data_IF_195160590008
#
_entry.id   IF_195160590008
#
_cell.length_a   1.000
_cell.length_b   1.000
_cell.length_c   1.000
_cell.angle_alpha   90.00
_cell.angle_beta   90.00
_cell.angle_gamma   90.00
#
_symmetry.space_group_name_H-M   'P 1'
#
loop_
_entity.id
_entity.type
_entity.pdbx_description
1 polymer ?
#
# COMPACT_ATOMS: atom_id res chain seq x y z
N UNK A 1 -7.40 3.81 55.37
CA UNK A 1 -6.83 4.49 54.58
C UNK A 1 -7.10 5.81 55.00
N UNK A 2 -6.51 7.34 55.18
CA UNK A 2 -6.75 8.26 55.54
C UNK A 2 -7.71 8.81 54.45
N UNK A 3 -8.03 10.33 54.98
CA UNK A 3 -9.07 11.09 53.75
C UNK A 3 -7.93 11.21 52.59
N UNK A 4 -6.72 11.65 52.96
CA UNK A 4 -5.67 12.58 52.27
C UNK A 4 -5.55 11.41 51.45
N UNK A 5 -5.02 10.24 51.28
CA UNK A 5 -4.56 9.09 50.42
C UNK A 5 -5.76 8.99 49.16
N UNK A 6 -6.83 8.98 49.75
CA UNK A 6 -7.91 8.92 49.01
C UNK A 6 -7.98 10.38 47.75
N UNK A 7 -7.93 11.51 48.59
CA UNK A 7 -7.54 12.54 47.56
C UNK A 7 -6.66 12.74 46.99
N UNK A 8 -5.49 12.23 47.09
CA UNK A 8 -4.27 11.95 46.30
C UNK A 8 -4.54 11.24 45.13
N UNK A 9 -4.81 10.06 45.44
CA UNK A 9 -5.73 9.53 44.32
C UNK A 9 -6.54 9.79 43.06
N UNK A 10 -7.52 10.65 43.70
CA UNK A 10 -8.46 11.17 43.25
C UNK A 10 -7.70 12.32 42.10
N UNK A 11 -6.68 12.84 42.76
CA UNK A 11 -6.13 13.81 42.25
C UNK A 11 -4.77 13.23 41.46
N UNK A 12 -4.35 12.10 41.58
CA UNK A 12 -3.65 11.57 40.42
C UNK A 12 -4.51 10.95 39.10
N UNK A 13 -5.64 10.19 39.69
CA UNK A 13 -6.44 9.80 38.35
C UNK A 13 -7.20 10.64 37.99
N UNK A 14 -7.67 11.96 38.23
CA UNK A 14 -8.00 13.07 37.36
C UNK A 14 -6.50 13.60 36.23
N UNK A 15 -5.10 13.73 36.92
CA UNK A 15 -3.98 14.27 35.75
C UNK A 15 -3.84 12.62 34.84
N UNK A 16 -3.86 11.88 35.12
CA UNK A 16 -3.71 10.72 34.22
C UNK A 16 -4.84 10.63 33.03
N UNK A 17 -6.07 10.99 33.41
CA UNK A 17 -7.49 11.32 32.64
C UNK A 17 -7.05 12.54 31.80
N UNK A 18 -6.20 13.46 32.27
CA UNK A 18 -5.93 15.00 31.84
C UNK A 18 -4.28 14.58 30.44
N UNK A 19 -3.73 13.45 30.95
CA UNK A 19 -2.51 13.24 29.97
C UNK A 19 -3.04 12.55 28.80
N UNK A 20 -3.98 11.06 29.22
CA UNK A 20 -4.62 10.59 28.51
C UNK A 20 -5.44 11.50 27.32
N UNK A 21 -6.54 12.17 27.38
CA UNK A 21 -7.14 13.25 26.80
C UNK A 21 -6.24 13.33 25.78
N UNK A 22 -4.94 14.08 26.33
CA UNK A 22 -4.02 15.88 25.40
C UNK A 22 -3.33 14.77 24.20
N UNK A 23 -2.82 13.50 25.18
CA UNK A 23 -2.49 12.29 23.87
C UNK A 23 -3.01 12.20 22.75
N UNK A 24 -4.77 11.69 22.89
CA UNK A 24 -5.79 11.07 21.90
C UNK A 24 -5.64 12.47 20.96
N UNK A 25 -6.14 13.62 21.92
CA UNK A 25 -6.58 14.98 20.83
C UNK A 25 -5.30 15.27 19.83
N UNK A 26 -4.25 14.95 20.50
CA UNK A 26 -2.36 15.08 19.40
C UNK A 26 -2.79 14.21 18.62
N UNK A 27 -3.06 12.80 19.16
CA UNK A 27 -3.34 11.72 17.52
C UNK A 27 -4.29 12.35 16.73
N UNK A 28 -5.42 12.63 17.00
CA UNK A 28 -6.56 13.04 16.42
C UNK A 28 -6.03 13.85 15.80
N UNK A 29 -5.22 14.61 15.89
CA UNK A 29 -5.01 16.26 14.77
C UNK A 29 -3.79 15.42 14.26
N UNK A 30 -2.76 14.87 14.40
CA UNK A 30 -2.05 13.99 13.64
C UNK A 30 -2.71 13.53 12.37
N UNK A 31 -3.89 12.50 12.84
CA UNK A 31 -4.73 11.71 11.67
C UNK A 31 -4.93 12.87 10.90
N UNK A 32 -5.83 13.85 11.45
CA UNK A 32 -6.63 15.34 10.27
C UNK A 32 -5.48 15.32 9.26
N UNK A 33 -4.11 16.28 10.05
CA UNK A 33 -3.49 16.68 8.69
C UNK A 33 -2.82 15.53 8.18
N UNK A 34 -2.86 14.16 8.43
CA UNK A 34 -2.55 13.33 7.45
C UNK A 34 -3.79 13.21 6.02
N UNK A 35 -4.69 12.79 6.94
CA UNK A 35 -5.97 12.84 5.80
C UNK A 35 -6.23 14.60 4.86
N UNK A 36 -5.96 15.47 5.61
CA UNK A 36 -6.29 16.73 4.52
C UNK A 36 -4.82 16.44 3.57
N UNK A 37 -3.61 16.22 4.15
CA UNK A 37 -2.53 15.95 3.03
C UNK A 37 -2.79 14.86 1.60
N UNK A 38 -3.59 14.33 1.95
CA UNK A 38 -3.90 13.17 1.03
C UNK A 38 -4.97 13.36 0.44
N UNK A 39 -5.90 14.15 0.61
CA UNK A 39 -6.91 14.57 0.00
C UNK A 39 -6.51 15.60 -1.20
N UNK A 40 -5.00 16.54 -0.79
CA UNK A 40 -4.88 17.26 -1.73
C UNK A 40 -3.59 16.58 -2.38
N UNK A 41 -3.50 15.29 -2.27
CA UNK A 41 -2.75 14.62 -3.09
C UNK A 41 -3.43 13.99 -4.04
N UNK A 42 -4.81 13.73 -3.30
CA UNK A 42 -5.94 13.17 -4.44
C UNK A 42 -6.36 13.88 -5.05
N UNK A 43 -6.81 15.27 -5.20
CA UNK A 43 -7.44 16.18 -6.02
C UNK A 43 -5.85 16.39 -6.76
N UNK A 44 -4.91 16.24 -6.42
CA UNK A 44 -3.81 16.52 -8.13
C UNK A 44 -3.59 15.46 -8.78
N UNK A 45 -3.78 14.41 -8.34
CA UNK A 45 -3.05 13.27 -8.95
C UNK A 45 -4.75 12.82 -10.03
N UNK A 46 -6.11 13.42 -9.72
CA UNK A 46 -7.38 13.76 -10.01
C UNK A 46 -7.22 14.58 -11.17
N UNK A 47 -6.68 15.58 -11.24
CA UNK A 47 -6.48 16.85 -12.28
C UNK A 47 -5.75 16.03 -13.61
N UNK A 48 -4.16 15.24 -13.12
CA UNK A 48 -3.31 14.95 -13.56
C UNK A 48 -4.29 14.01 -14.86
N UNK A 49 -5.02 12.79 -14.27
CA UNK A 49 -5.73 11.89 -14.38
C UNK A 49 -6.39 12.50 -15.63
N UNK A 50 -7.36 13.47 -15.94
CA UNK A 50 -8.01 14.17 -16.42
C UNK A 50 -7.86 14.42 -17.97
N UNK A 51 -5.87 15.42 -17.37
CA UNK A 51 -5.24 15.96 -18.41
C UNK A 51 -4.51 15.23 -19.21
N UNK A 52 -4.08 13.61 -18.83
CA UNK A 52 -3.96 12.38 -19.49
C UNK A 52 -4.98 11.59 -20.46
N UNK A 53 -6.07 12.06 -19.80
CA UNK A 53 -7.55 11.13 -20.39
C UNK A 53 -7.57 12.38 -21.68
N UNK A 54 -7.66 13.93 -21.17
CA UNK A 54 -7.66 14.67 -22.84
C UNK A 54 -6.59 14.52 -23.91
N UNK A 55 -5.02 14.19 -23.36
CA UNK A 55 -4.52 13.89 -24.12
C UNK A 55 -4.49 12.42 -25.11
N UNK A 56 -4.75 11.48 -24.60
CA UNK A 56 -5.35 10.03 -24.82
C UNK A 56 -6.57 10.17 -25.95
N UNK A 57 -7.21 11.27 -25.76
CA UNK A 57 -8.70 11.42 -26.80
C UNK A 57 -8.40 12.22 -28.02
N UNK A 58 -7.56 13.34 -28.09
CA UNK A 58 -6.56 13.74 -28.94
C UNK A 58 -5.88 13.09 -29.61
N UNK A 59 -5.28 12.36 -29.27
CA UNK A 59 -3.65 11.07 -30.22
C UNK A 59 -5.05 10.46 -30.72
N UNK A 60 -6.19 9.90 -30.44
CA UNK A 60 -6.62 8.90 -30.84
C UNK A 60 -7.61 9.39 -31.71
N UNK A 61 -8.00 10.53 -32.03
CA UNK A 61 -8.54 11.35 -33.20
C UNK A 61 -7.33 11.90 -34.08
N UNK A 62 -6.82 11.95 -34.14
CA UNK A 62 -5.36 12.25 -34.89
C UNK A 62 -5.18 10.56 -35.77
N UNK A 63 -4.75 9.55 -34.89
CA UNK A 63 -5.05 8.42 -35.42
C UNK A 63 -5.47 8.19 -36.34
N UNK A 64 -7.04 8.31 -35.87
CA UNK A 64 -8.48 8.20 -37.05
C UNK A 64 -8.37 9.09 -38.18
N UNK A 65 -7.84 10.29 -38.29
CA UNK A 65 -7.51 11.17 -39.24
C UNK A 65 -6.65 10.75 -40.26
N UNK A 66 -5.21 10.10 -39.51
CA UNK A 66 -4.39 9.16 -40.32
C UNK A 66 -4.71 7.82 -40.69
N UNK A 67 -5.73 7.48 -39.93
CA UNK A 67 -5.81 6.16 -40.80
C UNK A 67 -7.16 6.50 -41.97
N UNK A 68 -8.27 7.42 -41.48
CA UNK A 68 -8.74 7.89 -42.84
C UNK A 68 -7.79 8.19 -44.40
N UNK A 69 -6.97 9.33 -44.13
CA UNK A 69 -5.91 9.63 -45.48
C UNK A 69 -5.34 8.22 -45.47
N UNK A 70 -4.95 7.66 -44.99
CA UNK A 70 -3.88 6.28 -45.38
C UNK A 70 -5.22 5.62 -46.41
N UNK A 71 -6.60 4.98 -45.63
CA UNK A 71 -7.35 4.34 -46.07
C UNK A 71 -7.85 5.72 -47.99
N UNK A 72 -7.98 6.60 -47.74
CA UNK A 72 -8.09 7.46 -48.92
C UNK A 72 -6.74 7.28 -50.18
N UNK A 73 -5.47 7.46 -49.46
CA UNK A 73 -4.01 7.19 -50.28
C UNK A 73 -4.23 5.64 -51.19
N UNK A 74 -4.65 4.80 -50.03
CA UNK A 74 -4.75 3.27 -50.72
C UNK A 74 -5.51 3.24 -52.28
N UNK A 75 -7.08 4.06 -51.48
CA UNK A 75 -7.95 3.89 -52.38
C UNK A 75 -7.35 5.03 -53.82
N UNK A 76 -6.47 5.65 -53.35
CA UNK A 76 -5.83 6.53 -55.15
C UNK A 76 -5.14 5.90 -55.89
N UNK A 77 -4.26 4.83 -54.83
CA UNK A 77 -3.20 3.78 -55.64
C UNK A 77 -4.19 2.83 -55.88
N UNK A 78 -5.19 2.57 -55.98
CA UNK A 78 -5.94 1.34 -56.99
C UNK A 78 -6.76 1.78 -57.53
N UNK A 79 -7.36 3.22 -57.72
CA UNK A 79 -7.70 3.75 -58.93
C UNK A 79 -6.51 4.55 -59.98
N UNK A 80 -5.58 4.16 -59.54
CA UNK A 80 -4.43 4.31 -60.71
C UNK A 80 -4.73 3.30 -61.29
N UNK A 81 -5.40 3.11 -62.11
CA UNK A 81 -5.65 1.96 -63.04
C UNK A 81 -5.88 2.29 -64.90
N UNK A 82 -5.47 2.16 -65.64
CA UNK A 82 -5.42 0.91 -66.27
C UNK A 82 -4.20 0.92 -67.40
N UNK A 83 -3.45 -0.40 -67.58
CA UNK A 83 -2.94 -1.09 -68.63
C UNK A 83 -1.35 0.09 -68.82
N UNK A 84 -0.48 -0.65 -68.17
CA UNK A 84 0.82 -0.74 -69.23
C UNK A 84 1.95 -1.08 -67.90
N UNK A 85 2.34 -1.98 -68.13
CA UNK A 85 3.92 -2.81 -68.32
C UNK A 85 4.50 -2.54 -66.84
N UNK A 86 4.28 -3.98 -66.05
CA UNK A 86 5.07 -4.24 -64.85
C UNK A 86 5.12 -5.68 -65.03
N UNK A 87 6.72 -5.66 -65.23
CA UNK A 87 6.81 -7.64 -65.88
C UNK A 87 6.57 -8.50 -63.89
N UNK A 88 5.70 -8.92 -64.08
CA UNK A 88 5.36 -9.95 -63.44
C UNK A 88 5.90 -10.90 -63.39
N UNK A 89 7.46 -11.18 -62.28
CA UNK A 89 8.65 -12.31 -62.71
C UNK A 89 7.21 -13.34 -61.76
N UNK A 90 6.79 -14.11 -62.86
CA UNK A 90 6.22 -15.20 -62.03
C UNK A 90 7.46 -16.69 -61.82
N UNK A 91 7.21 -16.64 -60.29
CA UNK A 91 8.01 -17.97 -59.36
C UNK A 91 6.75 -19.15 -59.76
N UNK A 92 6.85 -20.10 -59.94
CA UNK A 92 6.08 -21.34 -60.28
C UNK A 92 5.21 -21.29 -59.40
N UNK A 93 4.24 -21.59 -59.23
CA UNK A 93 2.89 -23.05 -59.37
C UNK A 93 3.43 -23.89 -58.19
N UNK A 94 3.01 -23.44 -56.96
CA UNK A 94 2.06 -24.77 -55.91
C UNK A 94 0.58 -24.60 -55.84
N UNK A 95 -0.16 -25.48 -55.81
CA UNK A 95 -1.87 -24.97 -56.45
C UNK A 95 -2.18 -24.85 -55.02
N UNK A 96 -3.71 -23.71 -55.82
CA UNK A 96 -4.77 -23.28 -55.22
C UNK A 96 -5.57 -24.44 -54.35
N UNK A 97 -6.58 -24.29 -53.47
CA UNK A 97 -7.82 -24.35 -53.87
C UNK A 97 -8.68 -23.63 -52.70
N UNK A 98 -9.20 -22.77 -53.53
CA UNK A 98 -10.00 -21.40 -52.76
C UNK A 98 -11.38 -22.41 -52.34
N UNK A 99 -12.24 -22.34 -51.78
CA UNK A 99 -13.84 -22.54 -51.38
C UNK A 99 -13.87 -21.21 -50.61
N UNK A 100 -14.41 -20.29 -51.05
CA UNK A 100 -15.58 -18.62 -50.20
C UNK A 100 -17.13 -19.89 -49.96
N UNK A 101 -17.19 -19.67 -48.56
CA UNK A 101 -18.83 -19.15 -48.99
C UNK A 101 -19.48 -19.64 -47.25
N UNK A 102 -19.74 -18.41 -46.58
CA UNK A 102 -21.00 -18.26 -45.63
C UNK A 102 -22.28 -17.92 -46.25
N UNK A 103 -23.24 -18.56 -45.40
CA UNK A 103 -23.19 -18.59 -44.05
C UNK A 103 -24.64 -19.34 -43.86
N UNK A 104 -25.82 -19.35 -42.25
CA UNK A 104 -25.21 -19.13 -41.14
C UNK A 104 -25.52 -19.76 -39.95
N UNK A 105 -25.63 -19.76 -38.69
CA UNK A 105 -26.23 -20.06 -37.21
C UNK A 105 -26.69 -21.50 -36.93
N UNK A 106 -26.52 -22.03 -35.98
CA UNK A 106 -26.32 -22.38 -34.83
C UNK A 106 -25.78 -23.77 -33.99
N UNK A 107 -25.88 -23.27 -32.32
CA UNK A 107 -24.98 -24.03 -31.35
C UNK A 107 -25.36 -25.66 -31.69
N UNK A 108 -23.75 -26.20 -31.29
CA UNK A 108 -23.72 -27.09 -30.14
C UNK A 108 -22.10 -27.99 -29.97
N UNK A 109 -21.52 -27.74 -28.75
CA UNK A 109 -20.54 -28.57 -28.67
C UNK A 109 -19.68 -29.75 -29.25
N UNK A 110 -18.53 -29.46 -29.38
CA UNK A 110 -17.71 -30.47 -28.13
C UNK A 110 -16.05 -30.40 -28.64
N UNK A 111 -15.53 -30.43 -27.55
CA UNK A 111 -13.59 -29.99 -27.40
C UNK A 111 -12.77 -31.55 -28.46
N UNK A 112 -11.80 -30.85 -29.40
CA UNK A 112 -10.63 -31.60 -29.23
C UNK A 112 -9.81 -30.94 -29.64
N UNK A 113 -8.72 -30.88 -28.91
CA UNK A 113 -7.49 -30.41 -28.48
C UNK A 113 -6.22 -31.08 -28.96
N UNK A 114 -5.91 -30.50 -30.86
CA UNK A 114 -4.98 -30.54 -31.61
C UNK A 114 -4.28 -29.71 -32.27
N UNK A 115 -3.54 -28.98 -31.06
CA UNK A 115 -2.61 -27.69 -32.35
C UNK A 115 -1.23 -27.84 -31.01
N UNK A 116 -0.57 -28.79 -30.77
CA UNK A 116 1.12 -29.18 -31.02
C UNK A 116 1.76 -29.50 -32.27
N UNK A 117 2.14 -28.87 -33.17
CA UNK A 117 3.24 -29.70 -34.03
C UNK A 117 3.54 -27.60 -34.85
N UNK A 118 2.89 -27.01 -34.84
CA UNK A 118 3.75 -25.92 -35.93
C UNK A 118 4.42 -25.18 -35.48
N UNK A 119 4.84 -24.75 -34.28
CA UNK A 119 5.72 -24.21 -33.43
C UNK A 119 6.75 -25.01 -33.40
N UNK A 120 7.44 -26.23 -33.53
CA UNK A 120 8.50 -27.28 -33.82
C UNK A 120 9.74 -26.69 -35.12
N UNK A 121 8.45 -27.10 -36.08
CA UNK A 121 9.36 -26.92 -37.83
C UNK A 121 10.02 -25.46 -37.85
N UNK A 122 8.95 -24.53 -37.60
CA UNK A 122 9.74 -22.97 -37.17
C UNK A 122 10.74 -22.69 -36.75
N UNK A 123 11.13 -23.06 -35.47
CA UNK A 123 12.14 -22.96 -34.82
C UNK A 123 13.52 -23.87 -35.26
N UNK A 124 13.05 -25.07 -35.17
CA UNK A 124 14.36 -25.95 -36.09
C UNK A 124 14.72 -25.38 -37.37
N UNK A 125 13.77 -24.76 -38.32
CA UNK A 125 14.46 -24.22 -39.48
C UNK A 125 15.10 -22.95 -39.12
N UNK A 126 14.91 -21.77 -38.21
CA UNK A 126 15.51 -21.07 -37.65
C UNK A 126 16.81 -21.10 -36.81
N UNK A 127 16.94 -21.89 -35.98
CA UNK A 127 18.04 -22.87 -35.57
C UNK A 127 19.47 -23.24 -36.66
N UNK A 128 18.83 -23.86 -37.89
CA UNK A 128 19.28 -24.44 -38.63
C UNK A 128 20.26 -23.16 -39.66
N UNK A 129 18.99 -22.16 -39.92
CA UNK A 129 19.77 -21.13 -40.40
C UNK A 129 20.63 -19.55 -39.35
N UNK A 130 20.89 -20.09 -38.16
CA UNK A 130 21.25 -19.43 -36.64
C UNK A 130 22.96 -20.18 -37.53
N UNK A 131 22.87 -21.82 -37.46
CA UNK A 131 23.76 -22.58 -37.53
C UNK A 131 24.49 -22.25 -39.00
N UNK A 132 23.97 -22.25 -40.09
CA UNK A 132 24.80 -22.06 -40.70
C UNK A 132 25.37 -20.53 -41.20
N UNK A 133 24.60 -19.54 -40.54
CA UNK A 133 25.21 -18.08 -40.21
C UNK A 133 26.36 -18.26 -39.17
N UNK A 134 26.36 -18.85 -38.03
CA UNK A 134 27.65 -19.38 -37.26
C UNK A 134 28.65 -19.79 -38.06
N UNK A 135 28.38 -20.84 -38.92
CA UNK A 135 29.32 -21.65 -39.41
C UNK A 135 30.34 -20.74 -40.15
N UNK A 136 29.53 -19.69 -41.49
CA UNK A 136 30.06 -18.78 -42.27
C UNK A 136 30.84 -17.87 -41.21
N UNK A 137 30.47 -17.39 -40.73
CA UNK A 137 31.48 -16.34 -39.48
C UNK A 137 32.51 -16.85 -38.96
N UNK A 138 32.60 -18.29 -38.89
CA UNK A 138 33.50 -19.28 -38.16
C UNK A 138 34.71 -19.03 -39.65
N UNK A 139 34.34 -19.52 -40.83
CA UNK A 139 35.21 -20.09 -42.16
C UNK A 139 35.68 -18.07 -42.50
N UNK A 140 35.30 -17.36 -42.45
CA UNK A 140 34.92 -15.78 -42.54
C UNK A 140 36.22 -15.42 -41.53
N UNK A 141 36.17 -15.83 -40.51
CA UNK A 141 37.31 -15.62 -39.61
C UNK A 141 38.66 -15.78 -39.77
N UNK A 142 38.13 -16.78 -39.95
CA UNK A 142 39.58 -17.62 -40.46
C UNK A 142 40.26 -17.15 -41.80
N UNK A 143 39.58 -16.98 -42.47
CA UNK A 143 39.88 -15.86 -43.89
C UNK A 143 40.67 -15.13 -43.45
N UNK A 144 40.33 -14.38 -42.79
CA UNK A 144 40.34 -12.76 -42.45
C UNK A 144 41.87 -12.94 -41.41
N UNK A 145 41.93 -14.04 -40.71
CA UNK A 145 43.35 -14.49 -40.27
C UNK A 145 44.19 -14.89 -41.18
N UNK A 146 44.20 -15.63 -41.78
CA UNK A 146 44.86 -15.72 -42.84
C UNK A 146 45.78 -15.06 -43.83
N UNK A 147 44.59 -13.77 -44.19
CA UNK A 147 45.04 -12.57 -45.05
C UNK A 147 45.92 -11.91 -44.18
N UNK A 148 45.66 -11.56 -42.73
CA UNK A 148 46.04 -11.06 -41.86
C UNK A 148 47.47 -11.21 -41.82
N UNK A 149 47.82 -12.47 -41.36
CA UNK A 149 49.24 -13.49 -41.43
C UNK A 149 49.89 -13.18 -43.19
N UNK A 150 49.16 -13.19 -43.90
CA UNK A 150 50.19 -12.98 -45.30
C UNK A 150 50.41 -11.71 -45.45
N UNK A 151 48.99 -10.35 -45.28
CA UNK A 151 49.78 -9.08 -45.29
C UNK A 151 51.08 -8.86 -44.06
N UNK A 152 50.94 -9.41 -42.91
CA UNK A 152 51.86 -9.80 -42.51
C UNK A 152 53.85 -10.07 -42.97
N UNK A 153 53.21 -11.06 -43.55
CA UNK A 153 54.55 -11.81 -44.23
C UNK A 153 54.79 -10.56 -45.66
N UNK A 154 54.12 -10.18 -46.65
CA UNK A 154 54.61 -8.93 -47.55
C UNK A 154 55.16 -7.94 -46.47
N UNK A 155 54.52 -7.43 -45.53
CA UNK A 155 55.37 -5.96 -44.87
C UNK A 155 56.82 -6.45 -44.71
N UNK A 156 56.68 -7.72 -43.88
CA UNK A 156 58.27 -7.81 -43.53
C UNK A 156 59.53 -8.27 -45.09
N UNK A 157 58.86 -9.08 -45.68
CA UNK A 157 59.72 -8.62 -47.32
C UNK A 157 59.62 -7.44 -47.82
N UNK A 158 58.85 -6.65 -47.83
CA UNK A 158 59.07 -5.21 -47.91
C UNK A 158 60.17 -4.43 -47.30
N UNK A 159 59.87 -4.52 -46.04
CA UNK A 159 60.95 -4.02 -45.22
C UNK A 159 62.59 -4.31 -45.32
N UNK A 160 62.59 -6.21 -45.72
CA UNK A 160 63.51 -6.62 -46.10
C UNK A 160 64.16 -6.48 -47.43
N UNK A 161 63.26 -5.87 -48.82
CA UNK A 161 63.76 -5.26 -49.60
C UNK A 161 64.15 -3.82 -49.55
N UNK A 162 63.40 -2.78 -48.55
CA UNK A 162 63.95 -1.54 -48.06
C UNK A 162 65.27 -1.71 -47.74
N UNK A 163 65.71 -2.64 -46.76
CA UNK A 163 66.90 -3.10 -46.23
C UNK A 163 68.32 -3.49 -46.93
N UNK A 164 67.74 -3.46 -48.25
CA UNK A 164 68.75 -4.22 -49.40
C UNK A 164 68.92 -3.68 -50.30
N UNK A 165 68.28 -2.35 -50.05
CA UNK A 165 69.06 -0.73 -51.59
C UNK A 165 70.62 -0.33 -51.05
N UNK A 166 71.65 -0.86 -51.66
CA UNK A 166 72.75 -0.70 -51.57
C UNK A 166 72.52 0.72 -52.60
N UNK A 167 72.80 2.03 -51.83
CA UNK A 167 73.37 3.42 -52.60
C UNK A 167 74.29 3.22 -53.75
N UNK A 168 73.34 3.73 -54.60
CA UNK A 168 74.18 3.73 -55.90
C UNK A 168 73.84 5.71 -56.61
N UNK A 169 73.45 6.12 -55.45
CA UNK A 169 73.69 7.98 -56.39
C UNK A 169 74.96 8.89 -56.06
N UNK A 170 75.89 8.58 -57.37
CA UNK A 170 76.86 9.32 -57.38
C UNK A 170 76.47 10.43 -58.34
N UNK A 171 76.11 11.33 -57.95
CA UNK A 171 76.58 12.61 -58.86
C UNK A 171 77.80 12.72 -59.04
N UNK A 172 78.21 13.05 -60.31
CA UNK A 172 78.48 14.42 -60.75
C UNK A 172 79.19 14.76 -61.88
N UNK A 173 78.62 15.47 -62.74
CA UNK A 173 79.40 16.29 -63.77
C UNK A 173 80.38 16.29 -64.63
N UNK A 174 80.95 15.98 -65.86
CA UNK A 174 81.92 16.79 -66.22
C UNK A 174 81.42 17.19 -67.97
N UNK A 175 82.09 18.40 -68.13
CA UNK A 175 82.45 19.23 -69.12
C UNK A 175 82.25 18.67 -70.72
N UNK A 176 81.91 19.43 -72.06
CA UNK A 176 81.86 19.04 -73.03
C UNK A 176 83.74 20.08 -73.23
N UNK A 177 84.45 18.93 -74.17
CA UNK A 177 84.98 19.89 -75.31
C UNK A 177 85.05 19.86 -76.67
N UNK A 178 84.70 20.37 -77.78
CA UNK A 178 85.92 21.49 -77.94
C UNK A 178 85.30 21.95 -79.64
N UNK A 179 85.60 23.48 -79.96
CA UNK A 179 85.44 23.64 -81.22
C UNK A 179 86.41 23.24 -81.99
N UNK A 180 86.18 22.83 -83.44
CA UNK A 180 87.15 22.95 -84.53
C UNK A 180 87.12 23.94 -85.75
N UNK A 181 88.33 24.29 -85.49
CA UNK A 181 89.08 25.37 -85.91
C UNK A 181 90.19 25.11 -86.82
N UNK A 182 90.44 25.46 -88.11
CA UNK A 182 91.22 25.92 -89.00
C UNK A 182 92.67 25.17 -89.28
N UNK A 183 93.50 25.33 -89.74
CA UNK A 183 93.45 26.00 -91.63
C UNK A 183 94.31 24.87 -92.50
N UNK A 184 94.24 25.00 -93.86
CA UNK A 184 95.32 24.96 -94.78
C UNK A 184 96.79 23.67 -94.70
N UNK A 185 96.72 22.83 -95.86
CA UNK A 185 97.87 23.42 -96.59
C UNK A 185 97.28 22.96 -98.09
N UNK A 186 97.61 24.17 -98.35
CA UNK A 186 97.83 24.59 -100.31
C UNK A 186 99.00 23.61 -100.50
N UNK A 187 98.96 23.00 -101.72
CA UNK A 187 99.98 23.33 -102.78
C UNK A 187 99.34 22.11 -103.99
N UNK A 188 98.99 21.69 -104.92
CA UNK A 188 99.63 23.13 -106.25
C UNK A 188 99.24 22.39 -107.67
N UNK A 189 98.74 23.53 -108.56
CA UNK A 189 99.42 23.26 -110.25
C UNK A 189 98.33 21.88 -110.90
N UNK A 190 97.30 22.54 -112.07
CA UNK A 190 97.65 23.52 -112.67
C UNK A 190 96.69 22.80 -113.62
N UNK A 191 95.51 23.56 -114.49
CA UNK A 191 94.69 23.29 -115.89
C UNK A 191 93.46 22.51 -114.97
N UNK A 192 92.90 23.20 -113.75
CA UNK A 192 91.43 21.92 -113.22
C UNK A 192 90.87 23.06 -112.43
N UNK A 193 91.06 24.59 -112.81
CA UNK A 193 90.71 25.66 -111.82
C UNK A 193 88.52 25.27 -112.42
N UNK A 194 88.46 24.94 -112.99
CA UNK A 194 87.06 24.89 -113.25
C UNK A 194 86.80 23.71 -112.39
N UNK A 195 87.34 22.74 -112.30
CA UNK A 195 87.05 21.47 -111.07
C UNK A 195 87.48 21.45 -109.39
N UNK A 196 88.66 22.19 -109.48
CA UNK A 196 88.51 22.21 -107.85
C UNK A 196 87.86 23.48 -107.30
N UNK A 197 87.11 24.55 -107.88
CA UNK A 197 86.74 25.40 -107.59
C UNK A 197 84.71 25.05 -106.94
N UNK A 198 84.80 23.70 -108.38
CA UNK A 198 83.55 22.85 -108.68
C UNK A 198 83.37 21.76 -107.24
N UNK A 199 84.87 21.69 -107.33
CA UNK A 199 84.53 20.79 -105.60
C UNK A 199 84.66 21.21 -104.30
N UNK A 200 85.39 21.99 -104.27
CA UNK A 200 85.43 23.00 -103.17
C UNK A 200 84.09 23.40 -102.85
N UNK A 201 82.97 24.05 -104.05
CA UNK A 201 81.67 24.49 -103.57
C UNK A 201 81.38 22.76 -103.39
N UNK A 202 81.17 21.99 -104.02
CA UNK A 202 80.45 20.79 -103.74
C UNK A 202 80.94 20.29 -102.24
N UNK A 203 82.24 20.08 -101.39
CA UNK A 203 82.36 20.18 -100.82
C UNK A 203 81.56 20.90 -99.15
N UNK A 204 81.61 22.16 -99.64
CA UNK A 204 80.95 23.29 -98.77
C UNK A 204 79.49 23.01 -98.95
N UNK A 205 79.07 22.47 -99.88
CA UNK A 205 77.10 22.47 -100.21
C UNK A 205 76.95 20.89 -99.57
N UNK A 206 77.89 19.87 -99.76
CA UNK A 206 78.06 18.58 -98.76
C UNK A 206 77.86 18.92 -97.33
N UNK A 207 78.65 19.71 -96.95
CA UNK A 207 78.96 20.62 -95.67
C UNK A 207 77.63 21.22 -94.87
N UNK A 208 77.47 22.15 -95.89
CA UNK A 208 75.90 22.80 -95.96
C UNK A 208 74.66 21.60 -95.41
N UNK A 209 74.68 20.59 -96.41
CA UNK A 209 73.47 19.62 -96.48
C UNK A 209 73.94 18.98 -95.60
N UNK A 210 74.71 18.70 -94.67
CA UNK A 210 75.27 17.85 -92.88
C UNK A 210 74.75 18.81 -92.23
N UNK A 211 74.99 19.81 -92.38
CA UNK A 211 74.57 20.58 -91.07
C UNK A 211 73.16 20.74 -91.01
N UNK A 212 72.48 21.05 -92.31
CA UNK A 212 70.88 21.19 -92.44
C UNK A 212 70.61 20.12 -91.77
N UNK A 213 70.93 18.94 -92.17
CA UNK A 213 70.15 17.96 -91.72
C UNK A 213 70.53 17.58 -90.16
N UNK A 214 71.67 17.65 -89.74
CA UNK A 214 71.88 17.90 -88.16
C UNK A 214 71.09 18.90 -87.31
N UNK A 215 70.80 20.08 -88.03
CA UNK A 215 69.77 20.96 -87.61
C UNK A 215 68.77 20.71 -87.59
N UNK A 216 68.24 20.07 -89.00
CA UNK A 216 66.56 19.14 -89.20
C UNK A 216 66.35 18.06 -87.67
N UNK A 217 67.61 17.04 -87.73
CA UNK A 217 67.31 16.37 -86.48
C UNK A 217 66.91 16.76 -85.35
N UNK A 218 68.22 18.11 -85.16
CA UNK A 218 68.33 18.86 -83.43
C UNK A 218 66.75 18.86 -83.89
N UNK A 219 65.97 19.87 -84.16
CA UNK A 219 64.39 20.48 -84.29
C UNK A 219 63.89 18.87 -84.19
N UNK A 220 63.77 18.14 -84.49
CA UNK A 220 62.96 16.43 -84.11
C UNK A 220 63.41 16.26 -82.37
N UNK A 221 64.64 15.77 -82.58
CA UNK A 221 64.99 15.75 -80.68
C UNK A 221 64.15 16.77 -79.93
N UNK A 222 64.00 18.46 -80.59
CA UNK A 222 63.59 19.30 -79.80
C UNK A 222 62.08 19.27 -79.64
N UNK A 223 61.58 19.14 -80.30
CA UNK A 223 59.84 18.65 -80.48
C UNK A 223 59.47 17.54 -79.93
N UNK A 224 60.58 16.24 -79.91
CA UNK A 224 59.99 15.13 -79.12
C UNK A 224 60.03 15.31 -78.19
N UNK A 225 61.15 16.11 -77.57
CA UNK A 225 61.42 16.40 -76.28
C UNK A 225 60.22 17.67 -75.73
N UNK A 226 59.99 18.56 -76.10
CA UNK A 226 58.58 19.42 -76.07
C UNK A 226 57.57 18.31 -75.95
N UNK A 227 57.03 17.43 -76.47
CA UNK A 227 55.69 16.92 -76.46
C UNK A 227 56.25 15.89 -75.55
N UNK A 228 57.12 15.47 -75.04
CA UNK A 228 56.91 14.56 -73.66
C UNK A 228 57.30 15.50 -72.39
N UNK A 229 57.91 16.75 -72.38
CA UNK A 229 57.98 17.71 -71.79
C UNK A 229 56.17 17.70 -71.26
N UNK A 230 55.26 18.16 -72.00
CA UNK A 230 53.58 18.73 -72.29
C UNK A 230 52.91 17.24 -71.85
N UNK A 231 53.34 16.16 -72.06
CA UNK A 231 52.55 14.68 -71.54
C UNK A 231 52.57 14.60 -70.42
N UNK A 232 54.17 14.76 -69.69
CA UNK A 232 54.39 14.99 -68.66
C UNK A 232 54.13 15.74 -67.47
N UNK A 233 53.61 17.14 -67.85
CA UNK A 233 52.80 18.07 -67.20
C UNK A 233 51.43 18.05 -67.48
N UNK A 234 51.11 17.46 -67.87
CA UNK A 234 49.25 16.89 -68.31
C UNK A 234 49.07 15.85 -67.48
N UNK A 235 49.92 14.56 -66.93
CA UNK A 235 50.31 13.97 -66.37
C UNK A 235 50.33 14.10 -64.66
N UNK A 236 51.34 15.26 -64.66
CA UNK A 236 51.28 15.72 -63.29
C UNK A 236 50.07 16.43 -62.88
N UNK A 237 49.42 17.42 -63.15
CA UNK A 237 47.86 17.63 -63.09
C UNK A 237 47.08 16.87 -63.04
N UNK A 238 46.99 15.48 -64.05
CA UNK A 238 46.13 14.60 -63.55
C UNK A 238 46.46 13.62 -62.15
N UNK A 239 47.41 13.66 -62.10
CA UNK A 239 47.62 13.30 -60.71
C UNK A 239 47.01 14.12 -59.17
N UNK A 240 47.87 15.60 -59.60
CA UNK A 240 47.42 16.70 -58.66
C UNK A 240 45.90 16.63 -58.43
N UNK A 241 44.93 16.58 -59.87
CA UNK A 241 43.58 16.30 -59.41
C UNK A 241 43.32 15.05 -58.55
N UNK A 242 44.01 14.06 -58.90
CA UNK A 242 43.45 12.97 -58.29
C UNK A 242 43.88 12.76 -56.59
N UNK A 243 44.56 13.47 -56.62
CA UNK A 243 45.37 13.69 -55.13
C UNK A 243 44.05 14.65 -54.14
N UNK A 244 43.67 15.65 -54.99
CA UNK A 244 42.70 16.52 -54.53
C UNK A 244 41.77 15.59 -54.17
N UNK A 245 41.21 14.92 -54.90
CA UNK A 245 39.85 14.06 -54.85
C UNK A 245 40.02 12.83 -53.72
N UNK A 246 41.30 12.40 -53.51
CA UNK A 246 41.66 11.55 -53.07
C UNK A 246 41.33 12.18 -51.43
N UNK A 247 42.33 13.29 -51.11
CA UNK A 247 42.23 13.97 -49.95
C UNK A 247 40.47 14.65 -49.54
N UNK A 248 39.45 14.77 -50.57
CA UNK A 248 38.03 15.33 -50.22
C UNK A 248 37.44 13.54 -50.07
N UNK A 249 37.60 12.90 -50.46
CA UNK A 249 37.20 11.20 -50.09
C UNK A 249 37.61 11.06 -48.64
N UNK A 250 38.71 11.33 -48.22
CA UNK A 250 39.32 10.68 -47.15
C UNK A 250 38.24 11.81 -45.76
N UNK A 251 38.04 12.84 -46.05
CA UNK A 251 37.05 13.72 -44.86
C UNK A 251 36.05 13.07 -44.96
N UNK A 252 35.91 12.89 -46.23
CA UNK A 252 33.91 12.48 -45.94
C UNK A 252 33.88 11.28 -45.36
N UNK A 253 34.98 10.11 -45.49
CA UNK A 253 35.29 8.93 -44.85
C UNK A 253 35.00 8.94 -43.34
N UNK A 254 35.71 10.45 -42.66
CA UNK A 254 36.36 9.98 -41.85
C UNK A 254 35.32 10.60 -41.21
N UNK A 255 34.55 11.98 -41.81
CA UNK A 255 32.99 12.41 -41.03
C UNK A 255 31.75 11.56 -40.80
N UNK A 256 31.99 10.22 -41.96
CA UNK A 256 30.73 9.15 -42.18
C UNK A 256 31.07 8.21 -40.80
N UNK A 257 32.68 7.69 -40.54
CA UNK A 257 32.81 7.05 -39.74
C UNK A 257 32.42 7.84 -38.44
N UNK A 258 32.71 9.15 -37.92
CA UNK A 258 32.11 9.87 -36.63
C UNK A 258 30.38 9.97 -36.63
N UNK A 259 29.82 10.03 -37.52
CA UNK A 259 28.19 10.02 -37.46
C UNK A 259 28.03 8.34 -37.66
N UNK A 260 29.06 7.18 -37.87
CA UNK A 260 28.47 6.14 -37.60
C UNK A 260 28.47 5.69 -36.11
N UNK A 261 29.96 5.98 -35.40
CA UNK A 261 30.33 6.10 -34.53
C UNK A 261 28.88 6.81 -33.04
N UNK A 262 29.03 7.92 -33.52
CA UNK A 262 27.51 8.60 -32.63
C UNK A 262 26.49 7.93 -32.54
N UNK A 263 25.70 7.03 -33.89
CA UNK A 263 24.57 6.52 -34.23
C UNK A 263 25.09 5.07 -33.68
N UNK A 264 25.96 4.35 -33.08
CA UNK A 264 26.36 3.03 -32.85
C UNK A 264 26.27 3.07 -31.03
N UNK A 265 26.63 4.55 -30.72
CA UNK A 265 26.37 4.61 -29.23
C UNK A 265 25.20 4.92 -28.43
N UNK A 266 24.42 6.01 -29.73
CA UNK A 266 22.50 6.11 -29.13
C UNK A 266 22.30 4.76 -29.62
N UNK A 267 22.41 3.84 -30.63
CA UNK A 267 21.72 2.11 -30.35
C UNK A 267 21.74 1.48 -29.58
N UNK A 268 23.38 1.45 -28.82
CA UNK A 268 23.69 0.98 -27.44
C UNK A 268 22.80 1.62 -25.96
N UNK A 269 22.95 2.98 -26.04
CA UNK A 269 21.87 3.34 -25.26
C UNK A 269 20.43 3.20 -25.70
N UNK A 270 20.15 2.92 -26.78
CA UNK A 270 18.25 2.57 -26.74
C UNK A 270 18.33 1.28 -26.76
N UNK A 271 19.54 0.21 -27.07
CA UNK A 271 19.10 -0.83 -26.57
C UNK A 271 19.10 -1.47 -24.89
N UNK A 272 19.78 -0.68 -24.33
CA UNK A 272 20.40 -0.40 -22.81
C UNK A 272 18.97 -0.42 -22.41
N UNK A 273 17.63 0.58 -22.09
CA UNK A 273 16.58 1.27 -21.99
C UNK A 273 15.99 0.32 -22.19
N UNK A 274 16.34 -0.53 -23.67
CA UNK A 274 14.80 -1.42 -23.67
C UNK A 274 14.89 -2.67 -22.83
N UNK A 275 16.18 -3.06 -22.67
CA UNK A 275 16.32 -4.35 -21.90
C UNK A 275 16.32 -3.67 -20.68
N UNK A 276 16.21 -2.54 -19.75
CA UNK A 276 16.28 -2.44 -18.73
C UNK A 276 14.60 -2.16 -18.50
N UNK A 277 13.64 -1.71 -19.47
CA UNK A 277 12.09 -1.81 -19.51
C UNK A 277 11.68 -2.67 -19.54
N UNK A 278 12.18 -4.38 -20.51
CA UNK A 278 11.59 -5.62 -20.72
C UNK A 278 12.24 -6.25 -18.56
N UNK A 279 13.25 -6.02 -17.97
CA UNK A 279 13.05 -5.91 -17.00
C UNK A 279 12.17 -5.13 -16.09
N UNK A 280 11.80 -4.05 -15.77
CA UNK A 280 10.77 -3.79 -14.98
C UNK A 280 9.31 -4.47 -15.48
N UNK A 281 8.72 -4.54 -17.00
CA UNK A 281 7.76 -5.24 -17.26
C UNK A 281 7.81 -7.06 -16.69
N UNK A 282 8.42 -7.37 -16.55
CA UNK A 282 8.71 -8.36 -16.32
C UNK A 282 8.45 -8.16 -14.61
N UNK A 283 9.15 -7.61 -14.01
CA UNK A 283 8.65 -7.15 -12.45
C UNK A 283 7.54 -7.32 -12.02
N UNK A 284 6.76 -6.20 -12.71
CA UNK A 284 5.47 -5.81 -12.70
C UNK A 284 4.23 -6.82 -12.95
N UNK A 285 4.97 -7.50 -14.07
CA UNK A 285 4.36 -9.32 -14.57
C UNK A 285 3.98 -10.13 -13.01
N UNK A 286 5.42 -9.77 -12.36
CA UNK A 286 5.53 -10.98 -11.26
C UNK A 286 4.51 -10.74 -10.03
N UNK A 287 5.03 -9.16 -9.64
CA UNK A 287 4.05 -8.71 -8.80
C UNK A 287 2.68 -8.68 -8.88
N UNK A 288 2.19 -8.59 -10.50
CA UNK A 288 0.83 -8.74 -10.79
C UNK A 288 0.18 -10.34 -10.20
N UNK A 289 0.96 -11.27 -10.54
CA UNK A 289 0.71 -12.58 -10.07
C UNK A 289 0.76 -13.25 -8.37
N UNK A 290 1.76 -12.18 -8.09
CA UNK A 290 1.59 -12.53 -6.02
C UNK A 290 0.58 -11.58 -5.84
N UNK A 291 -0.28 -10.79 -6.52
CA UNK A 291 -1.35 -9.80 -5.89
C UNK A 291 -2.60 -10.83 -6.20
N UNK A 292 -2.55 -11.62 -7.48
CA UNK A 292 -3.60 -12.45 -7.93
C UNK A 292 -3.81 -13.23 -6.74
N UNK A 293 -2.51 -14.11 -6.70
CA UNK A 293 -2.68 -14.88 -5.68
C UNK A 293 -3.18 -14.83 -4.34
N UNK A 294 -2.37 -13.97 -3.97
CA UNK A 294 -3.14 -13.25 -2.44
C UNK A 294 -4.56 -12.72 -2.80
N UNK A 295 -5.14 -12.54 -3.95
CA UNK A 295 -6.69 -12.68 -3.67
C UNK A 295 -6.85 -13.22 -3.71
N UNK A 296 -6.46 -14.53 -4.41
CA UNK A 296 -7.43 -16.24 -4.40
C UNK A 296 -7.74 -16.36 -2.88
N UNK A 297 -6.07 -16.34 -2.64
CA UNK A 297 -5.99 -17.05 -0.71
C UNK A 297 -7.07 -16.52 0.22
N UNK A 298 -6.91 -14.79 -0.03
CA UNK A 298 -7.74 -14.20 0.83
C UNK A 298 -9.99 -14.43 0.36
N UNK A 299 -9.98 -14.34 -1.31
CA UNK A 299 -11.13 -15.49 -1.19
C UNK A 299 -11.39 -16.60 -0.61
N UNK A 300 -10.55 -17.87 -0.66
CA UNK A 300 -10.70 -19.11 -0.06
C UNK A 300 -10.72 -18.69 1.47
N UNK A 301 -9.77 -17.80 2.04
CA UNK A 301 -10.03 -17.56 3.50
C UNK A 301 -11.26 -17.02 4.20
N UNK A 302 -11.90 -16.18 3.31
CA UNK A 302 -13.18 -15.43 3.18
C UNK A 302 -15.02 -16.31 3.11
N UNK A 303 -14.37 -17.35 2.22
CA UNK A 303 -15.37 -18.55 1.90
C UNK A 303 -15.41 -19.56 3.11
N UNK A 304 -14.14 -19.60 3.25
CA UNK A 304 -13.69 -20.80 4.70
C UNK A 304 -14.49 -20.03 5.90
N UNK A 305 -14.40 -19.10 5.95
CA UNK A 305 -14.80 -18.01 7.64
C UNK A 305 -16.58 -18.24 7.02
N UNK A 306 -16.62 -18.20 6.21
CA UNK A 306 -18.24 -17.80 5.99
C UNK A 306 -18.91 -19.51 6.36
N UNK A 307 -18.25 -20.49 5.65
CA UNK A 307 -18.71 -21.52 5.99
C UNK A 307 -18.71 -22.28 7.66
N UNK A 308 -17.60 -21.81 8.14
CA UNK A 308 -17.11 -21.86 9.29
C UNK A 308 -18.32 -21.36 10.14
N UNK A 309 -19.56 -19.76 10.07
CA UNK A 309 -20.06 -18.84 10.57
C UNK A 309 -21.63 -19.56 10.27
N UNK A 310 -21.61 -19.92 8.94
CA UNK A 310 -22.70 -20.91 9.15
C UNK A 310 -22.59 -22.17 9.87
N UNK A 311 -21.88 -23.08 10.16
CA UNK A 311 -21.71 -24.03 10.72
C UNK A 311 -22.06 -23.68 12.05
N UNK A 312 -21.04 -22.45 12.45
CA UNK A 312 -21.67 -22.04 14.34
C UNK A 312 -22.59 -21.33 14.60
N UNK A 313 -23.42 -20.83 13.52
CA UNK A 313 -24.77 -20.83 13.47
C UNK A 313 -26.06 -21.86 13.66
N UNK A 314 -25.32 -22.75 12.62
CA UNK A 314 -26.12 -23.98 12.94
C UNK A 314 -25.98 -24.22 14.27
N UNK A 315 -24.97 -24.26 15.00
CA UNK A 315 -24.72 -25.29 16.09
C UNK A 315 -24.60 -24.51 17.68
N UNK A 316 -24.58 -23.25 17.96
CA UNK A 316 -24.91 -22.96 18.82
C UNK A 316 -26.02 -22.10 19.24
N UNK A 317 -26.73 -22.22 18.05
CA UNK A 317 -28.10 -21.18 18.19
C UNK A 317 -29.80 -22.07 18.85
N UNK A 318 -29.83 -23.37 18.51
CA UNK A 318 -31.16 -23.94 19.17
C UNK A 318 -30.97 -24.57 20.42
N UNK A 319 -30.45 -25.46 20.45
CA UNK A 319 -30.23 -26.30 22.19
C UNK A 319 -29.86 -24.96 22.87
N UNK A 320 -28.46 -24.28 23.62
CA UNK A 320 -28.22 -23.48 23.95
C UNK A 320 -28.96 -22.28 24.32
N UNK A 321 -29.61 -21.89 23.35
CA UNK A 321 -31.09 -20.75 23.00
C UNK A 321 -32.23 -21.44 24.12
N UNK A 322 -32.86 -22.87 23.85
CA UNK A 322 -33.57 -23.30 24.10
C UNK A 322 -33.49 -23.59 26.24
N UNK A 323 -32.66 -23.92 26.38
CA UNK A 323 -31.84 -24.26 28.03
C UNK A 323 -31.64 -22.78 28.42
N UNK A 324 -30.96 -21.61 27.62
CA UNK A 324 -31.44 -20.73 28.32
C UNK A 324 -32.70 -19.73 28.79
N UNK A 325 -33.68 -20.26 27.46
CA UNK A 325 -34.79 -19.74 27.75
C UNK A 325 -35.63 -20.59 28.61
N UNK A 326 -35.60 -21.73 28.87
CA UNK A 326 -36.38 -22.81 30.17
C UNK A 326 -35.75 -22.19 31.15
N UNK A 327 -34.15 -21.92 31.43
CA UNK A 327 -33.78 -21.42 32.55
C UNK A 327 -34.43 -20.11 33.52
N UNK A 328 -34.49 -19.27 32.12
CA UNK A 328 -35.24 -18.42 32.49
C UNK A 328 -36.55 -18.23 32.41
N UNK A 329 -36.99 -18.93 32.05
CA UNK A 329 -38.68 -19.12 32.84
C UNK A 329 -38.94 -19.82 33.89
N UNK A 330 -38.18 -20.14 34.08
CA UNK A 330 -38.22 -21.42 35.56
C UNK A 330 -37.78 -20.25 36.64
N UNK A 331 -36.75 -19.04 36.39
CA UNK A 331 -36.35 -18.25 37.35
C UNK A 331 -37.30 -17.09 37.42
N UNK A 332 -37.89 -16.77 36.36
CA UNK A 332 -38.92 -15.57 36.36
C UNK A 332 -40.71 -16.15 37.16
N UNK A 333 -40.57 -17.51 37.39
CA UNK A 333 -42.04 -18.55 37.92
C UNK A 333 -40.90 -18.32 39.28
N UNK A 334 -40.16 -18.95 39.83
CA UNK A 334 -39.83 -18.65 41.41
C UNK A 334 -39.53 -17.37 41.58
N UNK A 335 -39.20 -16.28 41.25
CA UNK A 335 -39.37 -14.84 41.60
C UNK A 335 -40.96 -14.68 41.85
N UNK A 336 -42.31 -15.82 40.65
CA UNK A 336 -43.21 -14.91 41.16
C UNK A 336 -43.97 -15.64 41.75
N UNK A 337 -43.54 -16.79 42.55
CA UNK A 337 -43.72 -17.76 43.61
C UNK A 337 -43.32 -17.06 44.79
N UNK A 338 -41.92 -16.60 44.95
CA UNK A 338 -41.64 -15.83 45.93
C UNK A 338 -42.54 -14.21 46.62
N UNK A 339 -42.73 -13.68 45.29
CA UNK A 339 -43.45 -12.51 45.59
C UNK A 339 -44.99 -12.95 46.06
N UNK A 340 -45.41 -13.84 45.60
CA UNK A 340 -46.45 -14.28 45.96
C UNK A 340 -46.52 -14.89 47.65
N UNK A 341 -45.29 -15.40 48.05
CA UNK A 341 -45.14 -15.77 49.23
C UNK A 341 -44.92 -14.22 50.19
N UNK A 342 -44.48 -13.11 49.47
CA UNK A 342 -44.36 -12.43 50.29
C UNK A 342 -45.67 -11.14 50.66
N UNK A 343 -46.50 -11.31 49.80
CA UNK A 343 -47.34 -10.71 49.61
C UNK A 343 -48.84 -11.38 50.38
N UNK A 344 -48.50 -12.89 50.86
CA UNK A 344 -49.08 -13.51 51.85
C UNK A 344 -48.56 -13.32 53.55
N UNK A 345 -47.50 -13.34 53.75
CA UNK A 345 -47.15 -12.72 54.29
C UNK A 345 -47.15 -11.62 55.51
N UNK A 346 -47.30 -10.21 54.34
CA UNK A 346 -47.61 -9.51 54.49
C UNK A 346 -49.08 -9.16 55.22
N UNK A 347 -49.93 -10.12 54.36
CA UNK A 347 -51.23 -10.16 54.92
C UNK A 347 -51.25 -11.04 56.19
N UNK A 348 -50.89 -11.77 56.11
CA UNK A 348 -50.53 -12.43 57.99
C UNK A 348 -50.13 -11.23 58.84
N UNK A 349 -49.37 -10.83 58.62
CA UNK A 349 -48.76 -9.81 59.52
C UNK A 349 -49.96 -8.19 59.43
N UNK A 350 -50.79 -8.06 58.90
CA UNK A 350 -51.58 -6.88 58.85
C UNK A 350 -52.30 -7.69 59.93
N UNK A 351 -52.77 -8.97 59.73
CA UNK A 351 -53.69 -9.47 61.03
C UNK A 351 -53.35 -9.28 62.13
N UNK A 352 -52.36 -10.05 61.89
CA UNK A 352 -51.83 -10.20 63.52
C UNK A 352 -51.30 -8.65 63.90
N UNK A 353 -51.24 -7.91 63.42
CA UNK A 353 -51.33 -6.37 63.99
C UNK A 353 -52.33 -5.98 64.74
N UNK A 354 -53.85 -5.89 63.81
CA UNK A 354 -55.01 -6.02 64.47
C UNK A 354 -55.00 -6.88 65.81
N UNK A 355 -54.72 -7.99 65.71
CA UNK A 355 -55.29 -8.84 66.94
C UNK A 355 -54.39 -8.37 68.15
N UNK A 356 -53.39 -8.04 67.78
CA UNK A 356 -52.52 -7.20 68.75
C UNK A 356 -52.93 -5.88 69.57
N UNK A 357 -53.43 -4.86 68.41
CA UNK A 357 -54.23 -3.53 68.87
C UNK A 357 -55.37 -4.36 69.55
N UNK A 358 -56.05 -5.42 69.41
CA UNK A 358 -57.27 -5.90 70.05
C UNK A 358 -56.81 -6.23 71.45
N UNK A 359 -55.71 -7.04 71.36
CA UNK A 359 -55.14 -7.74 72.91
C UNK A 359 -54.31 -6.57 73.46
N UNK A 360 -54.09 -5.34 73.33
CA UNK A 360 -53.71 -3.99 73.87
C UNK A 360 -54.72 -3.50 74.75
N UNK A 361 -55.86 -3.58 73.89
CA UNK A 361 -57.30 -2.86 74.25
C UNK A 361 -57.67 -4.27 75.42
N UNK A 362 -57.94 -5.21 75.66
CA UNK A 362 -58.03 -6.13 76.31
C UNK A 362 -57.09 -5.84 77.74
N UNK A 363 -56.40 -6.24 77.32
CA UNK A 363 -54.63 -5.63 79.00
C UNK A 363 -55.04 -4.39 79.52
N UNK A 364 -55.12 -2.92 78.61
CA UNK A 364 -55.74 -1.88 79.32
C UNK A 364 -57.17 -2.03 79.77
N UNK A 365 -58.16 -2.40 79.51
CA UNK A 365 -59.42 -2.87 80.33
C UNK A 365 -59.14 -3.58 81.60
N UNK A 366 -58.48 -5.04 81.27
CA UNK A 366 -58.06 -5.18 82.39
C UNK A 366 -57.51 -4.74 83.43
N UNK A 367 -56.21 -3.92 83.47
CA UNK A 367 -55.92 -2.89 83.75
C UNK A 367 -56.93 -2.43 85.03
N UNK A 368 -57.92 -1.39 84.34
CA UNK A 368 -58.17 -0.50 84.63
C UNK A 368 -59.60 -1.38 85.97
N UNK A 369 -59.95 -2.54 84.98
CA UNK A 369 -61.27 -2.92 86.52
C UNK A 369 -60.17 -3.87 87.31
N UNK A 370 -58.87 -4.41 87.22
CA UNK A 370 -58.03 -4.67 88.68
C UNK A 370 -57.88 -3.32 89.42
N UNK A 371 -57.58 -2.17 88.74
CA UNK A 371 -57.07 -1.15 89.60
C UNK A 371 -58.43 -0.36 90.17
N UNK A 372 -59.60 -0.14 89.87
CA UNK A 372 -61.39 -0.30 90.38
C UNK A 372 -61.54 -1.32 91.60
N UNK A 373 -60.95 -2.67 91.42
CA UNK A 373 -61.65 -3.92 91.96
C UNK A 373 -60.79 -3.07 93.44
N UNK A 374 -59.24 -3.08 92.92
CA UNK A 374 -58.23 -2.85 94.25
C UNK A 374 -59.39 -1.44 95.07
N UNK A 375 -59.38 -0.27 94.57
CA UNK A 375 -59.45 0.84 95.04
C UNK A 375 -60.73 0.97 95.82
N UNK A 376 -62.12 0.26 95.06
CA UNK A 376 -63.17 0.04 95.71
C UNK A 376 -63.26 -1.06 97.07
N UNK A 377 -61.69 -1.91 96.92
CA UNK A 377 -61.94 -3.15 97.99
C UNK A 377 -61.25 -1.95 99.34
N UNK A 378 -59.91 -0.97 98.81
CA UNK A 378 -59.56 -0.37 100.09
C UNK A 378 -60.65 0.69 100.42
N UNK A 379 -61.62 1.22 99.74
CA UNK A 379 -62.88 2.20 100.21
C UNK A 379 -63.73 1.59 100.98
N UNK A 380 -63.89 0.16 101.11
CA UNK A 380 -65.04 -0.67 102.12
C UNK A 380 -64.31 -1.03 102.82
N UNK A 381 -63.20 -1.38 103.21
CA UNK A 381 -61.97 -1.57 104.04
C UNK A 381 -62.03 -0.07 104.98
N UNK A 382 -61.88 0.54 104.22
CA UNK A 382 -62.34 2.08 105.27
C UNK A 382 -63.12 2.40 105.43
N UNK A 383 -64.89 2.32 105.38
CA UNK A 383 -65.69 2.66 105.47
C UNK A 383 -65.86 1.49 106.84
N UNK A 384 -65.58 -0.04 106.65
CA UNK A 384 -65.39 -0.92 107.96
C UNK A 384 -64.86 -0.21 108.79
N UNK A 385 -63.36 0.41 109.09
CA UNK A 385 -62.72 0.32 109.51
C UNK A 385 -63.72 1.93 110.56
N UNK A 386 -64.23 2.38 109.83
CA UNK A 386 -64.33 4.05 110.44
C UNK A 386 -66.11 3.61 110.89
N UNK A 387 -66.74 2.34 110.59
CA UNK A 387 -67.26 1.82 111.08
C UNK A 387 -67.42 1.40 112.42
N UNK A 388 -66.17 0.59 112.52
CA UNK A 388 -65.59 0.00 113.70
C UNK A 388 -65.37 0.89 114.59
N UNK A 389 -64.51 2.07 114.80
CA UNK A 389 -64.14 3.23 115.18
C UNK A 389 -65.62 3.96 116.51
N UNK A 390 -66.50 4.26 115.01
CA UNK A 390 -68.10 4.76 115.59
C UNK A 390 -68.64 3.65 116.41
N UNK A 391 -68.66 2.54 116.08
CA UNK A 391 -69.35 1.20 116.93
C UNK A 391 -68.91 1.57 118.32
N UNK A 392 -67.03 1.61 118.34
CA UNK A 392 -66.45 1.75 119.95
C UNK A 392 -67.09 3.29 120.42
N UNK A 393 -67.25 4.16 119.90
CA UNK A 393 -67.62 5.27 120.59
C UNK A 393 -68.98 5.68 120.95
N UNK A 394 -69.85 5.04 120.32
CA UNK A 394 -70.98 4.62 120.40
C UNK A 394 -71.39 3.86 122.09
N UNK A 395 -70.62 2.68 121.80
CA UNK A 395 -70.01 2.03 122.81
C UNK A 395 -69.69 2.06 124.55
N UNK A 396 -69.02 3.31 124.32
CA UNK A 396 -68.42 4.01 125.33
C UNK A 396 -69.25 4.94 125.76
N UNK A 397 -70.05 5.83 124.86
CA UNK A 397 -71.21 6.85 125.57
C UNK A 397 -72.41 5.95 126.07
N UNK A 398 -72.70 4.29 125.30
CA UNK A 398 -73.63 3.70 125.83
C UNK A 398 -73.40 3.55 127.45
N UNK A 399 -71.93 2.91 127.95
CA UNK A 399 -71.32 2.80 128.90
C UNK A 399 -71.78 3.86 129.92
N UNK A 400 -71.12 4.96 129.31
CA UNK A 400 -71.31 6.14 130.19
C UNK A 400 -72.58 6.47 130.42
N UNK A 401 -73.78 6.41 129.95
CA UNK A 401 -75.10 6.66 130.09
C UNK A 401 -75.74 5.92 131.05
N UNK A 402 -74.86 4.61 131.12
CA UNK A 402 -75.44 3.27 131.89
C UNK A 402 -75.36 3.74 133.56
N UNK A 403 -73.50 4.33 133.22
CA UNK A 403 -73.10 4.72 134.72
C UNK A 403 -73.59 5.85 135.13
N UNK A 404 -74.08 6.89 134.25
CA UNK A 404 -74.94 7.97 134.47
C UNK A 404 -76.37 7.63 135.50
N UNK A 405 -77.03 6.63 134.75
CA UNK A 405 -78.40 6.90 135.35
C UNK A 405 -78.00 5.80 136.48
N UNK A 406 -77.02 5.05 136.61
CA UNK A 406 -77.21 4.60 137.88
C UNK A 406 -76.57 4.96 138.64
N UNK A 407 -75.80 6.05 138.41
CA UNK A 407 -75.65 7.43 139.82
C UNK A 407 -76.70 7.90 140.16
N UNK A 408 -77.53 7.77 139.36
CA UNK A 408 -78.83 9.15 139.25
C UNK A 408 -80.04 8.48 140.16
N UNK A 409 -80.11 7.02 140.28
CA UNK A 409 -80.81 6.35 140.69
C UNK A 409 -80.28 5.89 141.97
N UNK A 410 -78.44 5.54 141.63
CA UNK A 410 -77.58 5.22 143.49
C UNK A 410 -78.42 6.72 144.46
N UNK A 411 -78.24 7.95 143.85
CA UNK A 411 -78.64 9.33 144.18
C UNK A 411 -79.90 9.35 144.82
N UNK A 412 -80.67 8.57 143.93
CA UNK A 412 -82.22 8.63 144.18
C UNK A 412 -82.86 7.77 145.37
N UNK A 413 -82.14 6.28 145.39
CA UNK A 413 -82.26 5.37 146.93
C UNK A 413 -81.11 6.03 147.94
N UNK A 414 -80.37 6.86 147.75
CA UNK A 414 -79.37 7.38 148.64
C UNK A 414 -80.40 7.88 149.12
N UNK A 415 -80.61 8.99 148.97
CA UNK A 415 -81.87 10.19 149.35
C UNK A 415 -82.92 9.47 149.58
N UNK A 416 -83.55 8.75 149.15
CA UNK A 416 -84.90 7.86 149.47
C UNK A 416 -84.25 7.09 151.05
N UNK A 417 -83.04 6.59 151.09
CA UNK A 417 -82.93 5.77 152.49
C UNK A 417 -82.26 7.08 153.85
N UNK A 418 -81.74 8.27 153.19
CA UNK A 418 -81.51 9.18 154.10
C UNK A 418 -82.88 9.42 154.47
N UNK A 419 -84.12 9.92 153.48
CA UNK A 419 -85.83 9.83 153.88
C UNK A 419 -86.01 9.19 154.91
N UNK A 420 -85.75 7.92 154.80
CA UNK A 420 -86.04 7.13 156.01
C UNK A 420 -84.97 6.82 157.05
N UNK A 421 -83.70 6.81 156.97
CA UNK A 421 -82.94 6.98 158.40
C UNK A 421 -83.31 8.22 159.18
N UNK A 422 -83.57 9.59 158.82
CA UNK A 422 -84.06 10.75 159.62
C UNK A 422 -86.18 10.26 159.53
N UNK A 423 -86.26 8.85 159.33
CA UNK A 423 -87.36 8.50 160.06
C UNK A 423 -87.14 6.97 160.84
N UNK A 424 -86.23 6.73 160.55
CA UNK A 424 -86.39 5.22 161.54
C UNK A 424 -85.10 5.46 162.86
N UNK A 425 -84.24 6.45 162.94
CA UNK A 425 -83.56 6.26 164.14
C UNK A 425 -84.39 6.76 165.75
N UNK A 426 -85.94 6.89 165.41
CA UNK A 426 -86.48 7.65 167.01
C UNK A 426 -87.89 6.32 166.82
N UNK A 427 -87.97 5.18 167.17
CA UNK A 427 -88.63 4.22 167.47
C UNK A 427 -88.54 2.79 166.58
N UNK A 428 -87.60 1.36 167.50
CA UNK A 428 -87.48 1.31 168.79
C UNK A 428 -87.65 -0.23 169.13
N UNK A 429 -86.37 -0.57 169.44
CA UNK A 429 -86.21 -2.14 170.15
C UNK A 429 -87.53 -2.35 170.50
N UNK A 430 -87.89 -3.65 170.69
CA UNK A 430 -87.33 -5.21 170.61
C UNK A 430 -87.83 -5.95 170.16
N UNK A 431 -87.36 -7.57 169.91
CA UNK A 431 -87.89 -8.93 169.96
C UNK A 431 -88.43 -9.65 168.93
N UNK A 432 -87.83 -10.63 169.07
CA UNK A 432 -88.37 -12.43 168.66
C UNK A 432 -88.40 -12.53 167.14
N UNK A 433 -87.33 -13.59 167.13
CA UNK A 433 -88.04 -15.22 166.84
C UNK A 433 -88.00 -15.66 165.47
N UNK A 434 -86.39 -16.05 164.55
CA UNK A 434 -86.63 -17.33 164.46
C UNK A 434 -87.13 -17.80 163.57
N UNK A 435 -86.95 -18.67 162.15
CA UNK A 435 -87.23 -19.47 161.29
C UNK A 435 -86.76 -19.49 159.87
N UNK A 436 -85.89 -20.06 159.26
CA UNK A 436 -86.10 -20.83 158.62
C UNK A 436 -86.57 -20.43 156.95
N UNK A 437 -86.09 -20.15 155.84
CA UNK A 437 -85.41 -20.77 154.85
C UNK A 437 -84.28 -20.32 153.58
#
# INVERSE_FOLDING_TARGET
MSMKERFEGLSAWKEKQKEERGFLEKRLEEAKQRVQALDSENELLKKRAKALMSQIARLQAEKNDLVAINSELQLKMSQASPEDSFIEIRIAEGEMNVTRDLPPQKDLSASCTTKLDMTGSRLESEEQTVSQLLQSLRVETQQKEQLQLQLQAAQKRIAELEMKEPNRESETQTSLPCMTAAQETRSKISQEESAKSASEVENLKTQLMSLFNELQQAQSKLDEAENMKKNLQDRCKELEQDLSTLKTQLGEREQLQAEHDRVKVQLESMQAANKLEQKKVQEERTALAQLKDAYTKLFEDYEELQQENKKRQGNVSREEYGDLQTRMAAAEQALADKQQKIDLMKQELCEKDKELDTASVFKAQAEVYSSDFYAERAAREKIHEEKGRLAAQLEFIKKQNIQLHDEVESMGRQSMSEMQRRHMSRVGNPADHQGGR
#
